data_IF_535217708865
#
_entry.id   IF_535217708865
#
_cell.length_a   1.000
_cell.length_b   1.000
_cell.length_c   1.000
_cell.angle_alpha   90.00
_cell.angle_beta   90.00
_cell.angle_gamma   90.00
#
_symmetry.space_group_name_H-M   'P 1'
#
loop_
_entity.id
_entity.type
_entity.pdbx_description
1 polymer ?
#
# COMPACT_ATOMS: atom_id res chain seq x y z
N UNK A 1 -34.36 4.71 26.69
CA UNK A 1 -34.80 5.40 25.24
C UNK A 1 -33.98 7.02 24.89
N UNK A 2 -32.71 6.85 25.17
CA UNK A 2 -31.71 7.62 23.98
C UNK A 2 -30.82 7.42 23.04
N UNK A 3 -30.79 6.11 23.33
CA UNK A 3 -29.75 5.20 22.48
C UNK A 3 -30.50 4.94 21.12
N UNK A 4 -31.51 4.96 21.02
CA UNK A 4 -32.10 4.71 19.43
C UNK A 4 -32.26 5.43 18.66
N UNK A 5 -32.37 6.85 19.43
CA UNK A 5 -32.84 8.66 18.75
C UNK A 5 -30.89 8.39 18.44
N UNK A 6 -30.30 8.21 18.94
CA UNK A 6 -28.42 8.39 18.37
C UNK A 6 -28.39 7.09 17.34
N UNK A 7 -28.46 6.55 17.40
CA UNK A 7 -28.66 5.59 16.48
C UNK A 7 -29.43 6.02 14.97
N UNK A 8 -30.47 6.72 15.07
CA UNK A 8 -31.26 7.29 13.92
C UNK A 8 -30.15 8.09 13.56
N UNK A 9 -30.02 8.90 13.89
CA UNK A 9 -29.34 10.20 13.76
C UNK A 9 -27.72 9.96 12.87
N UNK A 10 -27.36 8.52 13.40
CA UNK A 10 -25.90 8.03 12.87
C UNK A 10 -26.14 7.62 11.27
N UNK A 11 -27.11 6.66 11.57
CA UNK A 11 -27.82 6.30 10.15
C UNK A 11 -28.11 7.35 9.10
N UNK A 12 -28.61 8.32 9.62
CA UNK A 12 -29.24 9.21 8.62
C UNK A 12 -28.58 10.26 8.15
N UNK A 13 -26.95 10.77 9.08
CA UNK A 13 -25.85 10.90 9.02
C UNK A 13 -25.28 10.11 7.66
N UNK A 14 -24.80 8.96 7.97
CA UNK A 14 -24.49 7.86 6.95
C UNK A 14 -25.11 7.79 5.46
N UNK A 15 -26.37 8.26 5.50
CA UNK A 15 -26.93 7.55 4.51
C UNK A 15 -27.05 9.52 3.80
N UNK A 16 -26.69 10.93 4.17
CA UNK A 16 -26.42 12.09 3.74
C UNK A 16 -24.79 11.87 3.71
N UNK A 17 -23.63 11.33 4.00
CA UNK A 17 -22.62 11.30 3.79
C UNK A 17 -22.41 10.27 2.15
N UNK A 18 -23.17 9.15 2.13
CA UNK A 18 -22.83 8.19 0.55
C UNK A 18 -23.76 8.91 -0.39
N UNK A 19 -24.69 10.13 -0.27
CA UNK A 19 -25.28 10.60 -1.05
C UNK A 19 -24.58 12.30 -1.69
N UNK A 20 -23.44 12.62 -0.71
CA UNK A 20 -22.54 13.67 -0.93
C UNK A 20 -21.44 13.16 -2.05
N UNK A 21 -20.79 11.54 -0.96
CA UNK A 21 -20.06 11.41 -1.93
C UNK A 21 -19.81 10.81 -2.97
N UNK A 22 -21.14 9.68 -3.57
CA UNK A 22 -21.70 9.94 -4.87
C UNK A 22 -21.90 11.02 -6.32
N UNK A 23 -21.70 12.25 -5.46
CA UNK A 23 -21.18 13.09 -6.44
C UNK A 23 -19.61 13.61 -6.88
N UNK A 24 -18.98 13.37 -5.77
CA UNK A 24 -17.26 13.49 -6.17
C UNK A 24 -16.80 12.49 -7.29
N UNK A 25 -16.13 13.06 -7.97
CA UNK A 25 -15.55 11.75 -9.46
C UNK A 25 -15.07 10.46 -8.51
N UNK A 26 -15.50 9.21 -8.88
CA UNK A 26 -14.73 8.13 -8.54
C UNK A 26 -13.26 8.40 -8.22
N UNK A 27 -13.04 8.85 -6.95
CA UNK A 27 -11.92 8.53 -6.27
C UNK A 27 -11.40 7.11 -6.71
N UNK A 28 -10.99 6.82 -7.63
CA UNK A 28 -9.96 5.11 -8.08
C UNK A 28 -9.01 5.67 -8.15
N UNK A 29 -8.46 5.48 -6.29
CA UNK A 29 -7.08 5.01 -6.36
C UNK A 29 -7.25 3.70 -7.32
N UNK A 30 -6.60 3.75 -8.26
CA UNK A 30 -6.02 2.97 -9.66
C UNK A 30 -5.23 2.38 -9.27
N UNK A 31 -5.87 0.71 -8.71
CA UNK A 31 -5.07 -0.32 -8.52
C UNK A 31 -4.94 -0.93 -10.10
N UNK A 32 -4.38 0.20 -10.93
CA UNK A 32 -3.47 -0.08 -12.23
C UNK A 32 -1.86 -0.74 -11.67
N UNK A 33 -2.05 -2.03 -11.20
CA UNK A 33 -0.90 -2.94 -11.35
C UNK A 33 -1.48 -4.06 -10.51
N UNK A 34 -2.51 -4.53 -10.44
CA UNK A 34 -2.57 -5.69 -9.78
C UNK A 34 -3.09 -7.38 -11.17
N UNK A 35 -3.01 -6.42 -11.61
CA UNK A 35 -3.75 -7.29 -13.26
C UNK A 35 -2.44 -7.94 -14.45
N UNK A 36 -1.25 -7.21 -13.69
CA UNK A 36 -0.01 -7.56 -14.74
C UNK A 36 0.38 -8.92 -14.46
N UNK A 37 -0.14 -9.22 -13.15
CA UNK A 37 0.19 -10.17 -12.49
C UNK A 37 0.11 -11.90 -13.00
N UNK A 38 -0.25 -12.11 -14.48
CA UNK A 38 -1.02 -12.70 -15.06
C UNK A 38 -0.39 -12.77 -16.22
N UNK A 39 1.03 -13.37 -16.77
CA UNK A 39 1.73 -13.87 -17.76
C UNK A 39 3.18 -14.33 -17.37
N UNK A 40 3.66 -15.84 -17.06
CA UNK A 40 4.13 -16.19 -18.52
C UNK A 40 5.14 -15.26 -18.83
N UNK A 41 6.64 -16.37 -18.71
CA UNK A 41 7.50 -16.74 -20.10
C UNK A 41 8.98 -15.89 -19.13
N UNK A 42 9.89 -17.22 -19.16
CA UNK A 42 11.49 -16.94 -18.82
C UNK A 42 11.82 -15.45 -19.38
N UNK A 43 12.38 -14.76 -18.88
CA UNK A 43 12.89 -13.37 -18.63
C UNK A 43 11.45 -12.21 -19.13
N UNK A 44 11.56 -11.88 -18.05
CA UNK A 44 10.80 -10.08 -17.86
C UNK A 44 11.34 -9.28 -17.04
N UNK A 45 12.25 -7.79 -16.80
CA UNK A 45 12.26 -7.18 -16.00
C UNK A 45 11.72 -7.01 -14.31
N UNK A 46 11.95 -8.01 -13.51
CA UNK A 46 11.91 -7.96 -12.30
C UNK A 46 12.47 -6.72 -10.97
N UNK A 47 11.96 -5.45 -10.88
CA UNK A 47 11.86 -4.36 -10.60
C UNK A 47 12.38 -4.72 -8.76
N UNK A 48 13.44 -4.92 -8.08
CA UNK A 48 13.54 -4.59 -6.72
C UNK A 48 12.77 -3.29 -6.27
N UNK A 49 12.11 -3.47 -5.36
CA UNK A 49 11.40 -2.02 -4.51
C UNK A 49 11.34 -1.83 -3.03
N UNK A 50 10.82 -0.66 -3.07
CA UNK A 50 10.64 -0.01 -1.80
C UNK A 50 9.45 -0.92 -0.28
N UNK A 51 9.12 -1.74 -0.81
CA UNK A 51 8.05 -3.01 -0.24
C UNK A 51 8.84 -3.19 1.24
N UNK A 52 8.32 -3.78 2.14
CA UNK A 52 8.66 -4.33 3.60
C UNK A 52 8.69 -5.80 3.18
N UNK A 53 7.43 -6.32 2.37
CA UNK A 53 7.77 -7.87 2.25
C UNK A 53 8.83 -8.64 1.22
N UNK A 54 9.36 -9.92 2.37
CA UNK A 54 10.46 -10.82 1.33
C UNK A 54 10.28 -11.10 0.12
N UNK A 55 11.22 -10.66 -0.63
CA UNK A 55 11.26 -11.50 -2.26
C UNK A 55 12.55 -12.88 -2.21
N UNK A 56 13.45 -12.21 -1.98
CA UNK A 56 14.53 -13.19 -1.90
C UNK A 56 15.49 -12.74 -1.22
N UNK A 57 16.51 -14.04 -0.90
CA UNK A 57 18.69 -13.47 -0.92
C UNK A 57 18.84 -13.57 -2.26
N UNK A 58 19.66 -12.66 -2.24
CA UNK A 58 20.57 -12.42 -3.19
C UNK A 58 21.99 -12.58 -3.00
N UNK A 59 23.01 -13.12 -3.87
CA UNK A 59 24.23 -12.74 -3.52
C UNK A 59 24.97 -11.07 -3.60
N UNK A 60 25.17 -10.72 -2.94
CA UNK A 60 26.46 -9.51 -2.58
C UNK A 60 27.23 -9.32 -3.68
N UNK A 61 26.74 -8.13 -4.38
CA UNK A 61 27.87 -7.51 -5.85
C UNK A 61 27.85 -5.99 -5.60
N UNK A 62 29.10 -5.86 -6.76
CA UNK A 62 29.24 -4.62 -6.58
C UNK A 62 27.96 -3.57 -6.83
N UNK A 63 28.15 -2.62 -6.08
CA UNK A 63 26.60 -1.73 -6.33
C UNK A 63 25.47 -1.93 -4.94
N UNK A 64 25.75 -2.93 -4.32
CA UNK A 64 25.10 -3.20 -3.32
C UNK A 64 25.24 -1.96 -2.02
N UNK A 65 25.13 -1.47 -1.31
CA UNK A 65 24.68 -1.12 -0.03
C UNK A 65 25.22 -2.11 1.05
N UNK A 66 26.09 -1.94 1.60
CA UNK A 66 26.42 -2.85 2.62
C UNK A 66 25.43 -2.86 4.18
N UNK A 67 24.32 -1.55 4.09
CA UNK A 67 23.34 -2.11 5.26
C UNK A 67 22.57 -2.84 4.87
N UNK A 68 22.65 -3.33 3.78
CA UNK A 68 21.33 -4.44 2.73
C UNK A 68 21.70 -5.60 3.12
N UNK A 69 23.10 -6.03 3.59
CA UNK A 69 23.20 -7.48 3.96
C UNK A 69 22.64 -7.90 5.31
N UNK A 70 22.68 -9.00 4.78
CA UNK A 70 21.63 -10.01 5.80
C UNK A 70 22.71 -10.51 6.33
N UNK A 71 23.71 -10.27 7.45
CA UNK A 71 24.28 -11.03 8.25
C UNK A 71 23.98 -12.35 8.98
N UNK A 72 22.90 -12.75 9.42
CA UNK A 72 22.76 -13.85 9.57
C UNK A 72 22.12 -14.89 8.68
N UNK A 73 21.62 -14.24 7.67
CA UNK A 73 21.58 -15.60 6.49
C UNK A 73 23.43 -15.76 5.98
N UNK A 74 23.98 -14.66 5.54
CA UNK A 74 25.37 -14.98 5.94
C UNK A 74 26.35 -15.59 6.66
N UNK A 75 26.05 -15.20 7.71
CA UNK A 75 26.88 -16.19 8.59
C UNK A 75 26.84 -18.10 8.32
N UNK A 76 25.70 -18.38 7.83
CA UNK A 76 25.03 -19.78 7.46
C UNK A 76 26.04 -20.07 6.29
N UNK A 77 26.88 -19.25 5.54
CA UNK A 77 27.67 -19.77 4.12
C UNK A 77 28.97 -19.01 4.25
N UNK A 78 29.72 -18.92 3.41
CA UNK A 78 30.86 -18.59 3.07
C UNK A 78 30.62 -17.29 1.84
N UNK A 79 29.10 -16.40 2.19
CA UNK A 79 29.40 -15.72 0.94
C UNK A 79 28.51 -14.81 1.83
N UNK A 80 28.23 -13.49 0.89
CA UNK A 80 27.53 -12.38 1.83
C UNK A 80 26.40 -12.79 1.01
N UNK A 81 25.16 -12.44 1.42
CA UNK A 81 23.82 -11.93 0.94
C UNK A 81 23.16 -10.70 1.52
N UNK A 82 22.35 -10.57 0.61
CA UNK A 82 21.53 -9.14 0.50
C UNK A 82 20.17 -9.72 0.19
N UNK A 83 19.44 -9.03 1.33
CA UNK A 83 18.02 -9.51 1.32
C UNK A 83 16.98 -8.26 0.18
N UNK A 84 16.15 -9.25 -0.62
CA UNK A 84 15.45 -8.33 -1.39
C UNK A 84 14.12 -8.28 -1.61
N UNK A 85 13.47 -7.21 -1.86
CA UNK A 85 11.93 -7.13 -0.93
C UNK A 85 11.04 -6.70 -2.35
N UNK A 86 9.82 -6.97 -1.88
CA UNK A 86 8.88 -7.04 -3.40
C UNK A 86 8.49 -5.74 -3.61
N UNK A 87 7.97 -4.79 -4.79
CA UNK A 87 8.12 -3.79 -4.80
C UNK A 87 6.42 -3.32 -4.30
N UNK A 88 6.42 -2.81 -2.99
CA UNK A 88 4.95 -2.50 -2.76
C UNK A 88 4.56 -0.91 -3.46
N UNK A 89 3.43 -1.24 -4.30
CA UNK A 89 2.88 -0.12 -4.60
C UNK A 89 1.84 0.56 -3.70
N UNK A 90 1.86 1.35 -2.74
CA UNK A 90 1.22 2.00 -1.74
C UNK A 90 0.43 3.12 -2.45
N UNK A 91 -0.46 3.37 -2.68
CA UNK A 91 -1.48 4.47 -3.12
C UNK A 91 -1.85 4.94 -1.89
N UNK A 92 -1.46 6.36 -1.51
CA UNK A 92 -2.13 7.40 -0.31
C UNK A 92 -3.32 8.41 -0.77
N UNK A 93 -4.45 8.37 0.22
CA UNK A 93 -5.45 9.36 -0.40
C UNK A 93 -5.27 10.03 1.68
N UNK A 94 -5.31 11.75 1.38
CA UNK A 94 -5.70 12.48 2.17
C UNK A 94 -6.69 12.77 2.38
N UNK A 95 -8.00 12.47 2.91
CA UNK A 95 -9.13 13.47 3.08
C UNK A 95 -9.14 14.26 4.40
N UNK A 96 -9.65 15.71 4.02
CA UNK A 96 -9.84 16.36 5.33
C UNK A 96 -11.60 16.99 5.61
N UNK A 97 -12.22 17.44 6.37
CA UNK A 97 -13.18 17.91 6.42
C UNK A 97 -13.55 19.22 7.01
N UNK A 98 -13.37 20.15 6.57
CA UNK A 98 -13.93 21.81 7.19
C UNK A 98 -15.19 21.76 7.98
N UNK A 99 -15.01 22.06 9.12
CA UNK A 99 -15.97 22.28 10.17
C UNK A 99 -16.34 23.57 10.16
N UNK A 100 -15.48 24.82 9.44
CA UNK A 100 -16.03 26.01 9.76
C UNK A 100 -17.63 26.63 9.34
N UNK A 101 -17.94 27.83 9.83
CA UNK A 101 -19.13 28.18 9.73
C UNK A 101 -20.12 28.27 8.14
N UNK A 102 -18.52 28.48 7.25
CA UNK A 102 -18.76 28.56 5.81
C UNK A 102 -19.61 27.10 5.02
N UNK A 103 -19.70 26.29 5.13
CA UNK A 103 -20.78 24.78 4.99
C UNK A 103 -21.72 24.94 5.79
N UNK A 104 -22.94 26.02 5.83
CA UNK A 104 -24.37 25.64 6.23
C UNK A 104 -25.21 26.24 4.87
#
# INVERSE_FOLDING_TARGET
MPASAQAARIASLRAQAEALCAALPPWMVKAERVANTGAHGAHGRRRVGLGEAFWQFRRYGPGDAIRAIDWRQSARSSHLFVRETEWEAAETLWCWCDMGPGMA
#
